data_IF_997504449228
#
_entry.id   IF_997504449228
#
_cell.length_a   1.000
_cell.length_b   1.000
_cell.length_c   1.000
_cell.angle_alpha   90.00
_cell.angle_beta   90.00
_cell.angle_gamma   90.00
#
_symmetry.space_group_name_H-M   'P 1'
#
loop_
_entity.id
_entity.type
_entity.pdbx_description
1 polymer ?
#
# COMPACT_ATOMS: atom_id res chain seq x y z
N UNK A 1 -8.55 -3.88 -13.61
CA UNK A 1 -9.42 -3.29 -13.01
C UNK A 1 -8.50 -2.69 -12.01
N UNK A 2 -7.73 -3.18 -11.25
CA UNK A 2 -6.81 -2.99 -9.93
C UNK A 2 -5.61 -2.81 -10.43
N UNK A 3 -4.94 -1.70 -9.94
CA UNK A 3 -3.33 -1.19 -9.39
C UNK A 3 -3.12 -2.48 -8.85
N UNK A 4 -3.26 -3.11 -7.58
CA UNK A 4 -3.01 -3.91 -6.88
C UNK A 4 -4.19 -4.42 -6.42
N UNK A 5 -4.57 -5.30 -5.67
CA UNK A 5 -5.61 -6.02 -4.76
C UNK A 5 -4.38 -6.41 -3.39
N UNK A 6 -3.26 -6.42 -3.47
CA UNK A 6 -2.74 -6.89 -2.35
C UNK A 6 -2.59 -8.19 -1.95
N UNK A 7 -2.28 -8.98 -1.33
CA UNK A 7 -2.03 -10.20 -0.54
C UNK A 7 -3.18 -11.12 -1.42
N UNK A 8 -2.29 -12.30 -1.82
CA UNK A 8 -3.46 -13.43 -2.10
C UNK A 8 -3.79 -13.92 -0.55
N UNK A 9 -4.89 -13.36 -0.09
CA UNK A 9 -5.60 -14.22 0.95
C UNK A 9 -5.63 -15.99 1.48
N UNK A 10 -6.01 -15.94 0.23
CA UNK A 10 -5.63 -17.76 0.21
C UNK A 10 -4.32 -18.74 0.83
N UNK A 11 -3.21 -17.72 0.16
CA UNK A 11 -2.07 -17.92 0.72
C UNK A 11 -1.60 -17.91 2.41
N UNK A 12 -1.90 -17.09 3.16
CA UNK A 12 -1.81 -16.57 4.43
C UNK A 12 -1.98 -17.94 5.43
N UNK A 13 -2.53 -18.64 4.91
CA UNK A 13 -2.86 -19.98 5.93
C UNK A 13 -1.74 -20.70 5.55
N UNK A 14 -1.34 -20.57 4.30
CA UNK A 14 0.09 -22.04 4.03
C UNK A 14 1.17 -21.22 3.50
N UNK A 15 1.54 -19.95 4.11
CA UNK A 15 3.14 -20.03 4.12
C UNK A 15 4.03 -20.52 4.89
N UNK A 16 4.54 -21.60 4.31
CA UNK A 16 5.54 -22.00 4.89
C UNK A 16 6.68 -22.25 4.28
N UNK A 17 8.11 -20.73 4.70
CA UNK A 17 9.10 -20.26 4.27
C UNK A 17 9.72 -19.39 3.56
N UNK A 18 10.71 -18.84 3.56
CA UNK A 18 11.02 -17.29 3.09
C UNK A 18 11.39 -17.25 1.41
N UNK A 19 10.44 -16.61 0.51
CA UNK A 19 10.91 -16.51 -0.58
C UNK A 19 11.14 -14.33 0.12
N UNK A 20 11.81 -13.56 -0.67
CA UNK A 20 11.82 -11.83 -0.52
C UNK A 20 10.37 -11.70 0.25
N UNK A 21 10.49 -11.36 1.38
CA UNK A 21 9.05 -10.85 1.89
C UNK A 21 9.21 -9.57 1.02
N UNK A 22 7.78 -9.81 1.20
CA UNK A 22 7.03 -8.06 0.68
C UNK A 22 7.65 -6.77 1.03
N UNK A 23 7.89 -6.40 2.12
CA UNK A 23 8.38 -5.51 3.17
C UNK A 23 10.17 -5.01 2.13
N UNK A 24 10.54 -6.34 2.22
CA UNK A 24 12.24 -6.72 1.79
C UNK A 24 11.94 -5.74 -0.02
N UNK A 25 11.47 -6.27 -0.57
CA UNK A 25 10.86 -5.91 -1.85
C UNK A 25 10.45 -4.61 -2.16
N UNK A 26 9.52 -3.89 -1.23
CA UNK A 26 8.96 -2.55 -0.89
C UNK A 26 9.75 -1.89 -0.91
N UNK A 27 10.67 -2.19 0.03
CA UNK A 27 12.35 -1.11 0.58
C UNK A 27 12.73 -1.09 -0.18
N UNK A 28 13.24 -2.25 -1.21
CA UNK A 28 14.16 -2.18 -2.88
C UNK A 28 13.37 -1.19 -3.44
N UNK A 29 12.17 -1.05 -3.88
CA UNK A 29 11.48 -0.09 -4.76
C UNK A 29 11.96 1.31 -3.95
N UNK A 30 11.59 1.21 -2.82
CA UNK A 30 11.84 2.95 -2.30
C UNK A 30 12.82 3.48 -2.31
N UNK A 31 14.00 2.87 -2.38
CA UNK A 31 16.02 3.43 -2.18
C UNK A 31 16.06 2.68 -3.81
N UNK A 32 15.62 2.50 -4.74
CA UNK A 32 15.94 2.24 -6.31
C UNK A 32 16.69 3.23 -6.57
N UNK A 33 17.68 3.06 -7.28
CA UNK A 33 18.28 4.49 -7.94
C UNK A 33 17.38 4.79 -9.25
N UNK A 34 16.80 3.93 -10.02
CA UNK A 34 16.39 4.90 -10.66
C UNK A 34 15.05 5.71 -10.06
N UNK A 35 14.43 6.59 -11.01
CA UNK A 35 13.16 7.76 -10.50
C UNK A 35 11.92 6.28 -10.82
N UNK A 36 11.25 6.16 -9.97
CA UNK A 36 9.86 5.25 -9.73
C UNK A 36 8.61 5.81 -10.11
N UNK A 37 7.75 5.55 -10.25
CA UNK A 37 6.27 5.70 -10.77
C UNK A 37 5.15 4.66 -10.61
N UNK A 38 4.43 4.51 -9.44
CA UNK A 38 3.33 3.91 -9.69
C UNK A 38 2.12 4.60 -10.43
N UNK A 39 1.46 3.77 -11.60
CA UNK A 39 0.33 4.62 -12.59
C UNK A 39 -1.00 3.37 -11.97
N UNK A 40 -1.46 4.23 -10.94
CA UNK A 40 -2.64 3.82 -10.31
C UNK A 40 -3.91 3.70 -11.16
N UNK A 41 -4.31 2.90 -11.85
CA UNK A 41 -5.40 2.86 -12.63
C UNK A 41 -7.10 2.74 -12.50
N UNK A 42 -6.63 2.15 -10.96
CA UNK A 42 -7.90 1.46 -10.47
C UNK A 42 -7.35 1.40 -9.13
N UNK A 43 -8.37 0.42 -8.07
CA UNK A 43 -7.59 0.02 -6.74
C UNK A 43 -6.77 -0.48 -6.65
N UNK A 44 -6.21 -0.28 -5.29
CA UNK A 44 -4.44 -0.15 -4.60
C UNK A 44 -5.26 -0.81 -3.16
N UNK A 45 -4.69 -1.76 -2.98
CA UNK A 45 -5.37 -2.57 -1.52
C UNK A 45 -3.90 -2.75 -0.82
N UNK A 46 -4.78 -2.72 0.55
CA UNK A 46 -3.32 -3.40 1.68
C UNK A 46 -1.89 -3.09 1.10
N UNK A 47 -0.96 -4.06 1.14
CA UNK A 47 0.25 -3.80 0.62
C UNK A 47 0.24 -3.30 -1.18
N UNK A 48 -0.44 -3.36 -1.76
CA UNK A 48 -0.66 -2.42 -2.90
C UNK A 48 -0.43 -1.05 -3.02
N UNK A 49 -1.09 -0.55 -1.55
CA UNK A 49 -1.18 1.12 -1.47
C UNK A 49 0.37 1.02 -1.04
N UNK A 50 1.06 0.35 0.01
CA UNK A 50 2.62 0.28 -0.03
C UNK A 50 3.48 0.38 -0.80
N UNK A 51 3.17 -0.28 -2.13
CA UNK A 51 3.98 -0.79 -3.07
C UNK A 51 3.79 0.94 -3.95
N UNK A 52 2.36 1.45 -3.84
CA UNK A 52 2.31 2.92 -4.22
C UNK A 52 3.01 4.12 -3.88
N UNK A 53 3.30 4.14 -2.20
CA UNK A 53 3.94 4.69 -1.26
C UNK A 53 5.22 4.78 -1.41
N UNK A 54 5.87 3.65 -1.66
CA UNK A 54 7.06 3.08 -2.23
C UNK A 54 7.71 3.99 -3.48
N UNK A 55 6.94 3.99 -4.43
CA UNK A 55 6.98 4.74 -5.65
C UNK A 55 7.59 6.61 -5.27
N UNK A 56 8.49 6.94 -6.31
CA UNK A 56 8.72 8.17 -5.97
C UNK A 56 7.60 9.18 -6.63
N UNK A 57 6.93 8.78 -7.72
CA UNK A 57 5.79 9.48 -8.21
C UNK A 57 4.63 8.49 -8.02
N UNK A 58 3.46 9.01 -7.93
CA UNK A 58 2.09 8.07 -7.71
C UNK A 58 1.01 8.93 -9.40
N UNK A 59 0.86 8.42 -10.16
CA UNK A 59 -0.31 9.34 -11.14
C UNK A 59 -1.50 8.28 -10.79
N UNK A 60 -2.66 8.93 -10.98
CA UNK A 60 -3.94 8.45 -10.45
C UNK A 60 -5.17 8.57 -11.75
N UNK A 61 -5.22 7.66 -12.01
CA UNK A 61 -6.95 7.73 -12.96
C UNK A 61 -8.41 8.24 -12.20
N UNK A 62 -9.07 9.31 -12.89
CA UNK A 62 -10.94 8.88 -11.85
C UNK A 62 -11.02 8.06 -11.12
N UNK A 63 -10.77 6.62 -11.73
CA UNK A 63 -11.34 5.29 -11.32
C UNK A 63 -10.13 4.75 -10.18
N UNK A 64 -9.08 5.22 -9.80
CA UNK A 64 -8.27 5.18 -8.70
C UNK A 64 -8.74 5.28 -7.17
N UNK A 65 -8.41 4.09 -6.18
CA UNK A 65 -9.14 4.19 -4.99
C UNK A 65 -8.05 3.55 -4.33
N UNK A 66 -7.74 3.71 -2.86
CA UNK A 66 -7.15 3.16 -1.84
C UNK A 66 -8.03 2.76 -0.61
N UNK A 67 -7.70 1.58 -0.43
CA UNK A 67 -7.73 1.00 0.97
C UNK A 67 -6.88 0.10 1.81
N UNK A 68 -6.67 -0.23 2.97
CA UNK A 68 -6.14 -0.29 4.25
C UNK A 68 -6.58 -1.33 4.94
N UNK A 69 -7.06 -2.52 4.57
CA UNK A 69 -7.45 -3.39 5.28
C UNK A 69 -7.09 -4.14 6.29
N UNK A 70 -5.70 -3.88 6.81
CA UNK A 70 -4.90 -4.80 7.79
C UNK A 70 -5.97 -4.82 8.84
N UNK A 71 -5.86 -3.73 9.81
CA UNK A 71 -6.60 -3.51 11.00
C UNK A 71 -8.38 -4.69 10.72
N UNK A 72 -8.70 -4.20 9.86
CA UNK A 72 -9.60 -5.01 9.75
C UNK A 72 -9.75 -6.19 9.04
N UNK A 73 -8.54 -6.99 8.98
CA UNK A 73 -8.59 -8.66 8.67
C UNK A 73 -7.85 -8.74 10.23
N UNK A 74 -7.50 -8.06 10.94
CA UNK A 74 -7.13 -8.79 12.00
C UNK A 74 -5.23 -8.73 12.29
N UNK A 75 -5.03 -8.25 10.60
CA UNK A 75 -3.35 -7.92 10.20
C UNK A 75 -2.46 -6.86 11.24
N UNK A 76 -1.77 -7.31 11.80
CA UNK A 76 -0.35 -6.63 12.20
C UNK A 76 -0.06 -5.82 10.89
N UNK A 77 0.48 -4.79 10.22
CA UNK A 77 1.21 -4.18 9.22
C UNK A 77 2.88 -4.40 9.75
N UNK A 78 3.63 -4.69 9.06
CA UNK A 78 4.88 -4.54 8.70
C UNK A 78 5.61 -3.47 8.76
N UNK A 79 6.82 -3.08 9.88
CA UNK A 79 7.11 -1.82 10.08
C UNK A 79 7.37 -0.48 8.57
N UNK A 80 8.48 -1.41 7.47
CA UNK A 80 8.59 -0.41 7.06
C UNK A 80 7.39 0.31 6.15
N UNK A 81 6.54 -0.85 5.84
CA UNK A 81 5.07 -0.24 5.53
C UNK A 81 4.27 0.97 6.00
N UNK A 82 4.32 1.05 7.39
CA UNK A 82 3.75 1.79 8.47
C UNK A 82 4.82 3.11 8.72
N UNK A 83 6.02 3.36 8.58
CA UNK A 83 7.26 3.93 8.58
C UNK A 83 6.92 5.17 6.82
N UNK A 84 6.57 4.09 5.93
CA UNK A 84 6.54 5.12 4.66
C UNK A 84 4.73 5.64 4.93
N UNK A 85 3.55 5.21 5.61
CA UNK A 85 2.70 5.82 5.93
C UNK A 85 2.77 7.19 6.32
N UNK A 86 3.46 6.99 7.26
CA UNK A 86 3.77 8.47 8.38
C UNK A 86 4.48 9.17 7.14
N UNK A 87 5.30 8.95 6.75
CA UNK A 87 6.20 10.29 5.79
C UNK A 87 6.08 10.36 4.96
N UNK A 88 4.95 9.27 4.25
CA UNK A 88 4.72 10.11 2.48
C UNK A 88 2.84 10.67 3.10
N UNK A 89 2.31 10.53 3.77
CA UNK A 89 1.33 10.84 4.10
C UNK A 89 0.41 12.02 5.49
N UNK A 90 1.76 11.55 6.49
CA UNK A 90 1.45 12.33 8.16
C UNK A 90 0.49 11.14 8.69
N UNK A 91 0.58 11.93 10.28
CA UNK A 91 0.59 10.75 11.54
C UNK A 91 -0.84 10.54 10.98
N UNK A 92 -1.86 11.48 11.14
CA UNK A 92 -2.99 11.44 11.06
C UNK A 92 -4.14 10.89 9.71
N UNK A 93 -3.65 10.99 8.81
CA UNK A 93 -4.04 10.21 7.18
C UNK A 93 -3.46 9.14 7.81
N UNK A 94 -2.73 8.56 8.10
CA UNK A 94 -1.79 7.36 8.28
C UNK A 94 -2.95 6.57 9.10
N UNK A 95 -3.43 6.80 10.75
CA UNK A 95 -3.58 6.51 11.45
C UNK A 95 -5.28 6.31 11.02
N UNK A 96 -5.95 7.06 10.69
CA UNK A 96 -7.33 7.57 10.02
C UNK A 96 -7.47 6.28 9.03
N UNK A 97 -6.65 5.81 7.89
CA UNK A 97 -6.30 5.08 6.84
C UNK A 97 -6.54 3.65 7.37
N UNK A 98 -5.58 3.39 8.54
CA UNK A 98 -5.26 2.23 9.19
C UNK A 98 -6.69 1.70 10.45
N UNK A 99 -7.34 2.97 11.22
CA UNK A 99 -7.64 2.71 12.20
C UNK A 99 -9.31 2.41 11.69
N UNK A 100 -9.76 3.06 10.73
CA UNK A 100 -11.39 2.77 9.96
C UNK A 100 -11.28 2.34 8.99
N UNK A 101 -10.62 1.46 8.64
CA UNK A 101 -9.97 1.02 7.28
C UNK A 101 -11.33 1.52 6.01
N UNK A 102 -10.98 2.87 6.03
CA UNK A 102 -12.03 3.44 5.08
C UNK A 102 -11.56 3.02 3.40
N UNK A 103 -12.43 3.15 2.96
CA UNK A 103 -12.13 3.84 1.36
C UNK A 103 -11.95 4.85 1.07
N UNK A 104 -10.63 5.22 0.44
CA UNK A 104 -10.60 7.06 -0.16
C UNK A 104 -10.70 6.97 -1.88
N UNK A 105 -11.09 8.02 -2.15
CA UNK A 105 -11.38 7.89 -3.72
C UNK A 105 -10.66 8.76 -4.73
N UNK A 106 -10.03 9.03 -6.16
CA UNK A 106 -9.24 9.87 -6.20
C UNK A 106 -8.65 11.07 -5.65
N UNK A 107 -10.56 11.79 -5.77
CA UNK A 107 -10.27 12.83 -4.68
C UNK A 107 -9.20 13.30 -3.92
N UNK A 108 -10.00 12.41 -3.11
CA UNK A 108 -9.52 12.52 -1.37
C UNK A 108 -7.68 11.50 -1.47
N UNK A 109 -7.33 11.21 -2.23
CA UNK A 109 -5.80 10.61 -2.49
C UNK A 109 -4.94 11.65 -3.25
N UNK A 110 -5.57 12.98 -3.57
CA UNK A 110 -4.69 13.61 -4.24
C UNK A 110 -4.99 15.18 -2.99
N UNK A 111 -5.85 15.09 -1.87
CA UNK A 111 -5.53 15.75 -0.69
C UNK A 111 -4.48 15.85 -0.13
#
# INVERSE_FOLDING_TARGET
KHFCSGYDISSLAAQSGNPIGFEDMANAVEVARPATIAVVHGGAYGGGTDLALACDFRIGTNAAEMFMPAARLGLHYYRGGLERYVARLGLDTAKRLFLTAERIDARAMRA
#
